data_IF_072754666734
#
_entry.id   IF_072754666734
#
_cell.length_a   1.000
_cell.length_b   1.000
_cell.length_c   1.000
_cell.angle_alpha   90.00
_cell.angle_beta   90.00
_cell.angle_gamma   90.00
#
_symmetry.space_group_name_H-M   'P 1'
#
loop_
_entity.id
_entity.type
_entity.pdbx_description
1 polymer ?
#
# COMPACT_ATOMS: atom_id res chain seq x y z
N UNK A 1 93.90 -27.40 7.32
CA UNK A 1 93.44 -27.15 8.36
C UNK A 1 93.05 -25.65 8.31
N UNK A 2 92.08 -24.81 8.64
CA UNK A 2 91.67 -24.10 8.05
C UNK A 2 91.47 -22.32 7.29
N UNK A 3 91.37 -22.02 6.17
CA UNK A 3 89.88 -21.41 5.89
C UNK A 3 90.24 -19.65 5.78
N UNK A 4 90.41 -18.69 4.73
CA UNK A 4 89.45 -18.32 3.45
C UNK A 4 88.29 -17.63 3.91
N UNK A 5 87.86 -16.83 4.11
CA UNK A 5 88.40 -15.83 2.89
C UNK A 5 87.35 -14.13 2.92
N UNK A 6 88.22 -13.11 2.53
CA UNK A 6 87.47 -12.04 1.40
C UNK A 6 86.39 -11.08 2.01
N UNK A 7 86.40 -9.81 1.22
CA UNK A 7 86.69 -8.73 0.61
C UNK A 7 85.91 -7.93 0.83
N UNK A 8 86.71 -6.32 1.01
CA UNK A 8 86.60 -5.21 -0.03
C UNK A 8 85.04 -4.66 -0.24
N UNK A 9 85.29 -3.26 -0.27
CA UNK A 9 85.96 -2.04 -0.29
C UNK A 9 84.66 -0.69 0.00
N UNK A 10 85.04 0.07 1.20
CA UNK A 10 85.29 1.82 0.41
C UNK A 10 84.26 2.60 -0.06
N UNK A 11 83.87 3.65 -0.37
CA UNK A 11 84.33 4.59 0.99
C UNK A 11 83.53 5.61 0.84
N UNK A 12 82.91 6.82 2.02
CA UNK A 12 82.33 8.14 1.78
C UNK A 12 81.59 8.45 0.86
N UNK A 13 80.84 9.62 1.74
CA UNK A 13 80.56 10.60 2.57
C UNK A 13 79.32 11.50 2.98
N UNK A 14 78.61 11.77 3.73
CA UNK A 14 78.54 13.33 4.11
C UNK A 14 76.86 13.89 3.47
N UNK A 15 75.97 14.16 4.21
CA UNK A 15 75.01 15.40 4.29
C UNK A 15 73.37 15.11 4.16
N UNK A 16 72.79 15.01 5.68
CA UNK A 16 71.81 15.82 6.16
C UNK A 16 70.63 15.89 5.17
N UNK A 17 69.56 14.94 5.66
CA UNK A 17 68.03 15.85 5.29
C UNK A 17 66.81 15.07 5.99
N UNK A 18 66.39 16.07 7.06
CA UNK A 18 65.16 16.31 7.72
C UNK A 18 63.85 15.44 7.00
N UNK A 19 63.31 14.30 7.79
CA UNK A 19 62.31 13.49 7.86
C UNK A 19 61.14 14.11 8.37
N UNK A 20 60.27 14.67 7.86
CA UNK A 20 58.56 14.97 8.17
C UNK A 20 57.74 13.76 7.71
N UNK A 21 57.65 13.53 9.31
CA UNK A 21 56.53 12.65 9.25
C UNK A 21 54.84 13.02 8.54
N UNK A 22 54.38 12.37 7.84
CA UNK A 22 53.27 12.10 7.02
C UNK A 22 52.34 10.80 7.76
N UNK A 23 51.41 11.04 8.72
CA UNK A 23 51.26 9.91 8.80
C UNK A 23 49.80 9.57 7.34
N UNK A 24 49.87 8.61 6.74
CA UNK A 24 48.87 8.60 5.81
C UNK A 24 47.98 7.60 6.61
N UNK A 25 46.70 8.01 7.14
CA UNK A 25 45.77 7.27 7.04
C UNK A 25 45.32 6.64 5.62
N UNK A 26 45.22 4.99 6.21
CA UNK A 26 44.75 4.33 5.02
C UNK A 26 43.21 4.78 5.27
N UNK A 27 42.75 4.98 4.31
CA UNK A 27 41.35 5.53 3.99
C UNK A 27 40.82 3.99 3.30
N UNK A 28 39.87 3.00 4.53
CA UNK A 28 39.14 1.98 4.17
C UNK A 28 38.52 2.10 2.83
N UNK A 29 38.46 1.26 2.14
CA UNK A 29 37.82 1.39 0.73
C UNK A 29 36.07 1.85 1.31
N UNK A 30 35.57 2.51 0.36
CA UNK A 30 34.23 3.44 1.03
C UNK A 30 33.54 2.38 0.20
N UNK A 31 32.08 1.79 0.93
CA UNK A 31 31.35 0.95 -0.33
C UNK A 31 30.40 2.19 -0.64
N UNK A 32 30.78 1.78 -2.67
CA UNK A 32 29.62 2.81 -2.98
C UNK A 32 28.15 2.93 -2.90
N UNK A 33 27.44 3.85 -1.80
CA UNK A 33 26.35 4.32 -2.05
C UNK A 33 25.96 5.27 -2.80
N UNK A 34 26.09 4.59 -4.30
CA UNK A 34 25.06 5.03 -4.93
C UNK A 34 23.59 5.17 -4.70
N UNK A 35 23.64 6.45 -4.10
CA UNK A 35 22.23 7.31 -4.26
C UNK A 35 21.67 7.87 -5.48
N UNK A 36 21.15 6.58 -6.58
CA UNK A 36 20.59 7.26 -8.00
C UNK A 36 20.17 8.50 -7.93
N UNK A 37 21.15 9.40 -8.12
CA UNK A 37 20.51 10.76 -8.52
C UNK A 37 20.22 10.66 -9.45
N UNK A 38 18.44 11.35 -9.23
CA UNK A 38 17.80 11.61 -10.03
C UNK A 38 16.43 10.20 -10.65
N UNK A 39 15.40 10.88 -10.96
CA UNK A 39 14.47 9.62 -11.76
C UNK A 39 14.66 8.93 -12.82
N UNK A 40 14.80 7.41 -12.82
CA UNK A 40 15.11 6.90 -13.55
C UNK A 40 13.76 5.79 -14.35
N UNK A 41 14.50 5.43 -15.65
CA UNK A 41 13.31 4.63 -16.40
C UNK A 41 12.75 3.86 -15.22
N UNK A 42 11.20 2.95 -15.50
CA UNK A 42 10.70 2.24 -14.42
C UNK A 42 11.59 0.66 -14.75
N UNK A 43 11.77 0.42 -15.30
CA UNK A 43 12.55 -1.50 -14.94
C UNK A 43 13.69 -0.82 -14.36
N UNK A 44 14.83 0.06 -14.75
CA UNK A 44 15.54 0.56 -14.53
C UNK A 44 15.78 0.78 -12.83
N UNK A 45 14.84 1.27 -12.83
CA UNK A 45 14.82 2.39 -10.80
C UNK A 45 14.31 1.13 -10.08
N UNK A 46 13.27 0.29 -10.77
CA UNK A 46 12.72 -0.95 -10.21
C UNK A 46 13.96 -1.98 -9.74
N UNK A 47 14.98 -2.09 -10.75
CA UNK A 47 15.91 -3.24 -10.24
C UNK A 47 16.88 -2.41 -9.18
N UNK A 48 17.47 -0.78 -9.73
CA UNK A 48 18.32 -0.74 -8.71
C UNK A 48 17.81 -0.46 -7.42
N UNK A 49 16.27 -0.59 -7.24
CA UNK A 49 15.37 -0.56 -6.04
C UNK A 49 16.11 -2.16 -5.30
N UNK A 50 15.37 -3.13 -6.32
CA UNK A 50 15.99 -4.68 -6.12
C UNK A 50 17.27 -4.82 -5.33
N UNK A 51 18.83 -4.44 -6.02
CA UNK A 51 19.87 -4.32 -5.73
C UNK A 51 19.88 -4.06 -4.76
N UNK A 52 19.94 -2.37 -3.67
CA UNK A 52 20.06 -2.17 -3.02
C UNK A 52 19.15 -2.77 -1.81
N UNK A 53 17.93 -3.30 -1.77
CA UNK A 53 17.50 -3.87 -0.93
C UNK A 53 18.19 -5.52 -0.49
N UNK A 54 18.06 -6.13 -1.92
CA UNK A 54 18.83 -7.56 -1.62
C UNK A 54 20.46 -7.50 -1.23
N UNK A 55 20.76 -6.24 -1.45
CA UNK A 55 22.38 -6.49 -0.58
C UNK A 55 22.17 -6.10 0.93
N UNK A 56 21.53 -5.36 1.00
CA UNK A 56 21.38 -5.23 2.57
C UNK A 56 20.96 -6.94 3.34
N UNK A 57 20.01 -7.34 2.76
CA UNK A 57 19.59 -8.60 3.22
C UNK A 57 21.10 -9.69 3.02
N UNK A 58 21.68 -9.32 2.04
CA UNK A 58 22.77 -10.54 2.03
C UNK A 58 23.85 -10.07 2.95
N UNK A 59 23.73 -8.42 3.44
CA UNK A 59 24.49 -8.34 4.68
C UNK A 59 24.37 -8.87 5.64
N UNK A 60 23.08 -8.97 5.84
CA UNK A 60 22.35 -9.48 7.70
C UNK A 60 22.33 -10.59 7.16
N UNK A 61 22.36 -11.58 5.80
CA UNK A 61 22.16 -13.07 6.19
C UNK A 61 23.81 -13.72 6.57
N UNK A 62 24.71 -12.99 5.51
CA UNK A 62 26.03 -13.55 5.44
C UNK A 62 26.38 -13.32 6.87
N UNK A 63 26.24 -12.46 7.63
CA UNK A 63 26.29 -11.98 9.55
C UNK A 63 25.82 -13.56 9.97
N UNK A 64 24.93 -14.33 9.65
CA UNK A 64 24.48 -15.95 10.16
C UNK A 64 24.89 -16.79 10.09
N UNK A 65 26.17 -16.87 9.13
CA UNK A 65 26.90 -17.90 8.93
C UNK A 65 26.46 -19.42 8.46
N UNK A 66 25.73 -19.31 7.53
CA UNK A 66 24.72 -20.46 6.80
C UNK A 66 24.35 -20.74 5.64
N UNK A 67 24.74 -22.41 5.53
CA UNK A 67 24.85 -23.16 4.38
C UNK A 67 23.20 -23.29 3.09
N UNK A 68 22.08 -22.74 4.13
CA UNK A 68 20.75 -22.44 3.18
C UNK A 68 20.64 -21.16 2.70
N UNK A 69 19.35 -21.49 1.81
CA UNK A 69 18.68 -20.40 1.07
C UNK A 69 17.89 -19.10 2.03
N UNK A 70 18.15 -18.33 2.08
CA UNK A 70 17.52 -17.17 2.85
C UNK A 70 16.02 -17.10 2.00
N UNK A 71 14.68 -17.34 2.89
CA UNK A 71 13.67 -17.05 2.34
C UNK A 71 12.99 -15.78 2.22
N UNK A 72 12.68 -14.49 1.48
CA UNK A 72 12.37 -13.80 1.11
C UNK A 72 10.58 -13.55 0.85
N UNK A 73 9.69 -13.25 1.15
CA UNK A 73 8.22 -12.73 1.00
C UNK A 73 8.30 -11.21 0.88
N UNK A 74 7.62 -11.08 -0.69
CA UNK A 74 7.25 -9.95 -0.96
C UNK A 74 5.86 -9.76 -1.01
N UNK A 75 5.26 -8.66 -0.61
CA UNK A 75 4.11 -8.07 -0.25
C UNK A 75 4.20 -6.79 -1.51
N UNK A 76 2.65 -7.10 -2.19
CA UNK A 76 2.50 -6.17 -3.25
C UNK A 76 2.24 -4.73 -2.80
N UNK A 77 3.04 -3.69 -3.48
CA UNK A 77 2.89 -2.43 -3.13
C UNK A 77 1.58 -1.84 -3.75
N UNK A 78 0.85 -1.11 -2.77
CA UNK A 78 -0.35 -0.34 -2.52
C UNK A 78 0.44 1.04 -3.07
N UNK A 79 -0.86 1.63 -3.76
CA UNK A 79 -0.78 3.17 -4.08
C UNK A 79 -0.75 3.84 -2.57
N UNK A 80 0.52 4.66 -2.12
CA UNK A 80 0.82 5.56 -1.42
C UNK A 80 -0.36 6.09 -0.76
N UNK A 81 -1.13 6.66 -1.73
CA UNK A 81 -2.60 7.44 -1.40
C UNK A 81 -3.99 6.76 -1.05
N UNK A 82 -4.47 6.19 -2.24
CA UNK A 82 -5.60 5.59 -1.80
C UNK A 82 -4.96 4.24 -0.99
N UNK A 83 -4.18 3.49 -0.92
CA UNK A 83 -4.51 1.99 -0.33
C UNK A 83 -4.79 1.07 -1.09
N UNK A 84 -5.09 1.20 -2.10
CA UNK A 84 -5.08 0.39 -3.34
C UNK A 84 -3.89 -0.37 -4.16
N UNK A 85 -4.14 -1.31 -4.59
CA UNK A 85 -2.96 -2.22 -5.40
C UNK A 85 -3.12 -1.98 -6.82
N UNK A 86 -2.65 -1.16 -6.96
CA UNK A 86 -2.37 -0.99 -8.73
C UNK A 86 -1.38 -2.09 -9.64
N UNK A 87 -2.04 -2.39 -10.86
CA UNK A 87 -1.37 -2.95 -11.53
C UNK A 87 -0.07 -3.25 -11.96
N UNK A 88 0.53 -1.61 -11.64
CA UNK A 88 1.58 -2.08 -11.73
C UNK A 88 2.76 -2.62 -10.48
N UNK A 89 2.08 -3.05 -9.19
CA UNK A 89 2.81 -3.70 -8.00
C UNK A 89 2.76 -5.13 -9.14
N UNK A 90 2.20 -5.34 -9.95
CA UNK A 90 2.69 -7.19 -10.27
C UNK A 90 3.78 -7.03 -11.22
N UNK A 91 4.16 -5.84 -11.84
CA UNK A 91 5.23 -5.72 -12.48
C UNK A 91 6.72 -5.61 -11.66
N UNK A 92 6.06 -4.39 -10.39
CA UNK A 92 7.38 -4.60 -9.51
C UNK A 92 7.56 -5.52 -8.90
N UNK A 93 6.84 -6.43 -8.79
CA UNK A 93 6.92 -7.84 -7.92
C UNK A 93 7.91 -8.73 -8.85
N UNK A 94 7.80 -8.85 -9.92
CA UNK A 94 7.95 -9.37 -10.97
C UNK A 94 9.91 -9.24 -11.19
N UNK A 95 9.81 -7.83 -11.54
CA UNK A 95 11.13 -7.51 -11.64
C UNK A 95 12.21 -7.79 -10.41
N UNK A 96 11.62 -7.45 -8.99
CA UNK A 96 12.54 -8.01 -7.94
C UNK A 96 12.91 -9.36 -7.89
N UNK A 97 11.57 -10.01 -8.05
CA UNK A 97 11.77 -11.82 -8.14
C UNK A 97 12.42 -12.37 -8.98
N UNK A 98 12.70 -11.65 -10.23
CA UNK A 98 13.77 -11.80 -11.80
C UNK A 98 15.34 -11.41 -11.03
N UNK A 99 15.50 -9.75 -10.30
CA UNK A 99 16.72 -9.72 -10.53
C UNK A 99 17.11 -10.64 -8.63
N UNK A 100 15.88 -11.16 -7.88
CA UNK A 100 16.51 -11.95 -6.90
C UNK A 100 17.33 -13.09 -7.40
N UNK A 101 16.81 -13.62 -8.46
CA UNK A 101 16.62 -15.24 -8.76
C UNK A 101 18.35 -14.75 -9.61
N UNK A 102 18.55 -13.99 -10.27
CA UNK A 102 19.15 -13.97 -11.63
C UNK A 102 21.13 -13.44 -10.73
N UNK A 103 20.70 -12.62 -9.70
CA UNK A 103 22.14 -11.98 -9.24
C UNK A 103 22.16 -12.33 -7.67
N UNK A 104 21.20 -12.76 -7.07
CA UNK A 104 21.60 -12.86 -5.63
C UNK A 104 21.25 -14.19 -5.32
N UNK A 105 22.18 -15.55 -5.70
CA UNK A 105 22.33 -16.46 -5.19
C UNK A 105 22.26 -16.65 -3.92
N UNK A 106 21.44 -17.84 -3.50
CA UNK A 106 20.89 -17.94 -2.12
C UNK A 106 19.80 -17.40 -1.73
N UNK A 107 19.23 -16.94 -2.33
CA UNK A 107 17.76 -16.42 -1.75
C UNK A 107 16.85 -17.24 -2.81
N UNK A 108 15.70 -17.42 -2.20
CA UNK A 108 14.03 -18.09 -2.43
C UNK A 108 13.23 -16.78 -2.07
N UNK A 109 12.80 -16.30 -3.41
CA UNK A 109 11.95 -15.18 -3.04
C UNK A 109 10.22 -15.80 -3.88
N UNK A 110 9.45 -15.21 -2.81
CA UNK A 110 7.96 -15.32 -3.41
C UNK A 110 7.07 -14.32 -2.85
N UNK A 111 6.15 -13.89 -3.47
CA UNK A 111 4.55 -13.43 -3.07
C UNK A 111 4.20 -14.02 -1.62
N UNK A 112 4.07 -13.41 -0.47
CA UNK A 112 3.73 -13.52 0.89
C UNK A 112 2.79 -14.57 0.77
N UNK A 113 2.34 -15.66 1.20
CA UNK A 113 1.04 -16.41 1.46
C UNK A 113 1.05 -17.43 2.57
N UNK A 114 0.31 -17.61 3.32
CA UNK A 114 0.23 -18.50 4.98
C UNK A 114 0.98 -19.92 4.47
N UNK A 115 1.03 -20.19 3.55
CA UNK A 115 1.98 -21.38 3.23
C UNK A 115 3.78 -21.06 3.76
N UNK A 116 3.64 -19.74 2.87
CA UNK A 116 5.66 -19.55 3.16
C UNK A 116 5.94 -18.64 4.06
N UNK A 117 4.81 -17.51 4.96
CA UNK A 117 4.96 -17.33 5.83
C UNK A 117 5.49 -18.29 6.94
N UNK A 118 5.95 -19.43 7.33
CA UNK A 118 6.21 -20.15 8.40
C UNK A 118 7.41 -20.48 8.05
N UNK A 119 8.11 -20.30 7.18
CA UNK A 119 9.47 -20.64 6.28
C UNK A 119 10.09 -19.20 6.35
N UNK A 120 9.46 -18.24 6.19
CA UNK A 120 10.08 -16.66 5.75
C UNK A 120 10.69 -16.45 7.15
N UNK A 121 11.96 -15.62 5.98
CA UNK A 121 13.66 -15.37 7.15
C UNK A 121 13.16 -13.83 6.87
N UNK A 122 12.31 -13.68 5.96
CA UNK A 122 12.41 -12.08 5.56
C UNK A 122 11.61 -11.75 4.84
N UNK A 123 10.43 -10.13 5.16
CA UNK A 123 9.56 -9.82 4.69
C UNK A 123 10.09 -8.39 4.26
N UNK A 124 9.59 -8.11 2.18
CA UNK A 124 9.66 -7.47 2.09
C UNK A 124 8.31 -6.19 1.70
N UNK A 125 8.28 -5.37 1.92
CA UNK A 125 7.10 -4.30 2.04
C UNK A 125 7.59 -3.05 1.68
N UNK A 126 6.25 -2.39 0.97
CA UNK A 126 6.85 -0.95 0.48
C UNK A 126 5.54 -0.72 -0.41
N UNK A 127 5.47 0.72 -1.08
CA UNK A 127 4.51 1.26 -1.77
C UNK A 127 4.73 2.32 -3.22
N UNK A 128 4.17 2.81 -3.80
CA UNK A 128 4.41 3.06 -5.40
C UNK A 128 3.39 4.72 -4.66
N UNK A 129 3.64 5.46 -5.16
CA UNK A 129 3.24 7.16 -5.00
C UNK A 129 2.91 8.15 -6.10
N UNK A 130 2.33 9.11 -6.52
CA UNK A 130 2.84 10.00 -7.44
C UNK A 130 2.82 11.38 -6.80
N UNK A 131 4.66 11.59 -5.88
CA UNK A 131 5.00 12.47 -5.70
C UNK A 131 5.26 13.31 -5.91
N UNK A 132 5.21 15.00 -5.79
CA UNK A 132 5.68 16.11 -6.08
C UNK A 132 7.11 16.72 -6.22
N UNK A 133 8.09 16.08 -7.17
CA UNK A 133 9.47 16.63 -6.68
C UNK A 133 9.41 17.99 -7.58
N UNK A 134 10.45 19.58 -7.03
CA UNK A 134 10.63 20.31 -7.82
C UNK A 134 9.29 20.85 -8.77
N UNK A 135 8.05 20.83 -8.25
CA UNK A 135 6.50 20.97 -8.70
C UNK A 135 6.28 20.44 -9.87
N UNK A 136 6.75 19.07 -10.05
CA UNK A 136 6.58 18.26 -11.08
C UNK A 136 6.01 16.66 -10.34
N UNK A 137 5.15 16.33 -10.97
CA UNK A 137 4.70 14.95 -10.26
C UNK A 137 5.51 14.02 -10.99
N UNK A 138 5.86 12.77 -10.22
CA UNK A 138 7.25 11.82 -10.19
C UNK A 138 6.73 10.65 -9.65
N UNK A 139 6.22 9.71 -10.32
CA UNK A 139 5.91 8.29 -9.79
C UNK A 139 7.35 7.93 -8.13
N UNK A 140 7.10 7.73 -6.99
CA UNK A 140 8.32 7.02 -6.09
C UNK A 140 7.79 5.61 -5.72
N UNK A 141 8.96 4.89 -5.71
CA UNK A 141 8.59 3.21 -4.55
C UNK A 141 9.20 3.58 -3.74
N UNK A 142 9.08 3.05 -2.67
CA UNK A 142 9.65 2.68 -1.61
C UNK A 142 10.02 1.25 -1.03
N UNK A 143 10.30 1.11 -0.14
CA UNK A 143 10.21 -0.03 0.09
C UNK A 143 11.49 -0.46 1.74
N UNK A 144 11.07 -1.17 2.08
CA UNK A 144 11.99 -2.07 3.45
C UNK A 144 11.63 -3.23 2.83
N UNK A 145 13.17 -3.65 3.97
CA UNK A 145 12.94 -5.23 4.36
C UNK A 145 12.98 -5.22 5.92
N UNK A 146 12.47 -6.67 6.57
CA UNK A 146 12.43 -6.77 7.81
C UNK A 146 13.08 -8.18 7.91
N UNK A 147 13.64 -8.43 8.92
CA UNK A 147 14.04 -9.82 9.23
C UNK A 147 13.39 -9.93 10.97
N UNK A 148 12.22 -11.26 10.16
CA UNK A 148 11.03 -11.92 11.04
C UNK A 148 11.44 -12.23 12.30
N UNK A 149 12.94 -13.08 12.29
CA UNK A 149 13.80 -13.45 13.60
C UNK A 149 14.28 -12.45 14.32
N UNK A 150 14.94 -11.49 13.97
CA UNK A 150 15.87 -10.38 14.92
C UNK A 150 14.31 -9.42 15.02
N UNK A 151 12.99 -9.36 14.07
CA UNK A 151 12.00 -8.59 14.56
C UNK A 151 12.83 -7.04 14.29
N UNK A 152 13.09 -6.68 13.17
CA UNK A 152 13.70 -5.93 13.22
C UNK A 152 13.86 -5.24 11.49
N UNK A 153 13.88 -3.92 11.41
CA UNK A 153 13.78 -3.35 9.55
C UNK A 153 15.45 -3.30 9.26
N UNK A 154 16.11 -4.20 8.87
CA UNK A 154 17.42 -4.76 8.15
C UNK A 154 17.59 -3.34 7.33
N UNK A 155 16.78 -3.18 5.94
CA UNK A 155 17.33 -2.48 4.87
C UNK A 155 16.17 -1.74 4.48
N UNK A 156 16.38 -0.91 3.98
CA UNK A 156 15.30 0.54 3.13
C UNK A 156 16.00 0.84 1.51
N UNK A 157 15.23 1.18 1.15
CA UNK A 157 15.58 2.04 -0.37
C UNK A 157 14.64 2.92 -1.02
N UNK A 158 14.48 3.68 -1.61
CA UNK A 158 13.61 4.45 -2.22
C UNK A 158 13.87 4.62 -3.97
N UNK A 159 13.32 4.98 -4.72
CA UNK A 159 14.02 4.73 -6.24
C UNK A 159 12.37 6.32 -7.40
N UNK A 160 13.43 7.09 -7.74
CA UNK A 160 12.26 7.69 -8.38
C UNK A 160 12.36 7.26 -9.80
N UNK A 161 10.89 7.21 -10.58
CA UNK A 161 10.59 7.27 -11.93
C UNK A 161 10.33 8.24 -12.46
N UNK A 162 10.98 7.96 -13.59
CA UNK A 162 10.60 9.47 -15.13
C UNK A 162 9.47 8.64 -15.73
N UNK A 163 9.14 8.15 -15.88
CA UNK A 163 7.79 7.52 -16.78
C UNK A 163 6.27 8.04 -16.67
N UNK A 164 5.90 8.41 -17.29
CA UNK A 164 4.18 9.17 -16.89
C UNK A 164 3.24 8.25 -16.91
N UNK A 165 3.18 7.19 -17.74
CA UNK A 165 2.20 6.36 -18.10
C UNK A 165 2.51 5.14 -17.48
N UNK A 166 2.51 4.78 -16.31
CA UNK A 166 2.72 3.48 -15.61
C UNK A 166 1.25 2.54 -15.72
N UNK A 167 0.70 1.56 -15.60
CA UNK A 167 -0.43 1.16 -15.43
C UNK A 167 -0.84 1.36 -13.96
N UNK A 168 -1.30 1.97 -13.77
CA UNK A 168 -2.16 2.52 -12.42
C UNK A 168 -2.93 2.18 -11.91
N UNK A 169 -4.01 1.38 -12.68
CA UNK A 169 -4.75 0.66 -12.69
C UNK A 169 -5.37 -0.04 -11.35
N UNK A 170 -6.37 0.45 -10.64
CA UNK A 170 -6.88 -0.72 -9.99
C UNK A 170 -7.21 -1.75 -9.47
N UNK A 171 -6.03 -3.53 -9.29
CA UNK A 171 -6.38 -4.63 -9.34
C UNK A 171 -8.01 -4.92 -8.99
N UNK A 172 -8.30 -6.19 -9.97
CA UNK A 172 -9.87 -6.70 -9.75
C UNK A 172 -10.79 -6.42 -8.80
N UNK A 173 -9.86 -6.37 -7.34
CA UNK A 173 -10.87 -6.43 -6.14
C UNK A 173 -11.07 -4.84 -5.91
N UNK A 174 -10.54 -3.80 -6.13
CA UNK A 174 -10.54 -3.06 -6.19
C UNK A 174 -11.56 -1.37 -6.68
N UNK A 175 -11.05 -1.98 -8.02
CA UNK A 175 -11.94 -1.97 -9.93
C UNK A 175 -13.41 -2.19 -9.46
N UNK A 176 -13.94 -3.54 -8.78
CA UNK A 176 -14.63 -3.70 -8.90
C UNK A 176 -15.86 -3.16 -7.62
N UNK A 177 -14.97 -3.21 -6.08
CA UNK A 177 -15.04 -2.33 -4.92
C UNK A 177 -15.90 -1.06 -4.89
N UNK A 178 -16.98 -0.61 -4.92
CA UNK A 178 -17.76 0.67 -4.80
C UNK A 178 -17.35 1.08 -3.16
N UNK A 179 -16.51 0.33 -2.50
CA UNK A 179 -16.21 0.40 -1.29
C UNK A 179 -14.63 0.88 -0.99
N UNK A 180 -14.30 2.26 -0.28
CA UNK A 180 -13.23 2.42 0.13
C UNK A 180 -12.68 1.87 1.42
N UNK A 181 -11.22 1.33 1.45
CA UNK A 181 -10.54 1.09 3.00
C UNK A 181 -9.92 1.43 3.26
N UNK A 182 -9.51 2.21 4.24
CA UNK A 182 -8.84 3.28 4.93
C UNK A 182 -8.42 1.81 5.98
N UNK A 183 -7.59 1.68 5.65
CA UNK A 183 -6.70 0.25 6.82
C UNK A 183 -5.59 0.95 7.76
N UNK A 184 -5.09 0.11 8.77
CA UNK A 184 -3.48 0.44 9.41
C UNK A 184 -2.51 0.22 8.45
N UNK A 185 -2.78 -0.61 7.39
CA UNK A 185 -1.37 -1.01 6.34
C UNK A 185 -0.99 0.39 5.75
N UNK A 186 -0.89 0.69 5.45
CA UNK A 186 -0.44 1.95 4.67
C UNK A 186 0.43 2.81 5.62
N UNK A 187 -0.36 2.74 7.06
CA UNK A 187 0.29 3.41 8.06
C UNK A 187 2.00 2.98 8.62
N UNK A 188 1.34 1.44 8.32
CA UNK A 188 2.58 0.64 9.25
C UNK A 188 3.49 0.75 8.13
N UNK A 189 3.48 0.16 6.83
CA UNK A 189 4.24 0.90 5.44
C UNK A 189 5.25 2.37 5.92
N UNK A 190 4.25 3.15 6.08
CA UNK A 190 5.04 4.64 5.71
C UNK A 190 5.47 5.06 7.29
N UNK A 191 5.32 4.46 8.23
CA UNK A 191 6.11 4.11 9.50
C UNK A 191 7.86 3.36 9.44
N UNK A 192 7.14 2.48 8.64
CA UNK A 192 8.40 1.03 8.50
C UNK A 192 9.23 2.16 7.93
N UNK A 193 9.03 3.18 6.53
CA UNK A 193 10.15 3.51 6.01
C UNK A 193 10.37 4.60 6.59
N UNK A 194 9.50 5.83 7.60
CA UNK A 194 10.40 6.86 8.64
C UNK A 194 11.17 6.67 9.51
N UNK A 195 11.11 5.22 10.13
CA UNK A 195 11.94 5.09 11.55
C UNK A 195 13.89 5.44 10.62
N UNK A 196 14.23 6.47 11.59
CA UNK A 196 15.19 6.60 10.42
C UNK A 196 16.61 6.10 11.64
N UNK A 197 16.46 4.81 12.24
CA UNK A 197 17.19 4.05 13.47
C UNK A 197 16.68 2.17 12.29
N UNK A 198 17.95 2.03 12.23
CA UNK A 198 18.00 0.51 11.51
C UNK A 198 17.61 -0.14 12.93
N UNK A 199 17.43 -0.30 14.07
CA UNK A 199 17.36 -0.73 15.11
C UNK A 199 16.63 -0.58 15.84
N UNK A 200 15.14 -0.02 15.28
CA UNK A 200 13.57 -0.22 15.90
C UNK A 200 13.28 -1.20 15.43
N UNK A 201 12.57 -2.04 16.69
CA UNK A 201 11.78 -3.30 16.61
C UNK A 201 10.24 -3.23 15.82
N UNK A 202 10.36 -3.60 15.07
CA UNK A 202 9.00 -3.87 14.44
C UNK A 202 8.16 -4.69 15.25
N UNK A 203 6.73 -3.49 15.57
CA UNK A 203 5.57 -4.19 16.39
C UNK A 203 4.61 -5.03 15.75
N UNK A 204 4.61 -5.19 14.78
CA UNK A 204 3.86 -5.55 13.58
C UNK A 204 3.61 -7.30 14.54
N UNK A 205 3.13 -7.39 14.43
CA UNK A 205 2.17 -8.92 15.23
C UNK A 205 2.43 -9.94 14.38
N UNK A 206 2.69 -11.29 14.12
CA UNK A 206 2.70 -12.42 13.67
C UNK A 206 1.35 -12.59 13.22
N UNK A 207 -0.23 -12.51 13.63
CA UNK A 207 -1.15 -12.29 13.78
C UNK A 207 -1.47 -11.50 12.17
N UNK A 208 -1.19 -10.36 12.55
CA UNK A 208 -1.35 -9.30 11.44
C UNK A 208 -0.46 -9.99 10.32
N UNK A 209 0.46 -10.43 10.24
CA UNK A 209 1.20 -10.99 8.69
C UNK A 209 0.19 -12.41 8.87
N UNK A 210 0.13 -13.27 9.13
CA UNK A 210 -0.68 -14.32 8.89
C UNK A 210 -2.43 -14.00 8.24
N UNK A 211 -3.15 -12.99 8.59
CA UNK A 211 -4.19 -12.42 8.11
C UNK A 211 -3.54 -11.57 6.47
N UNK A 212 -2.83 -11.17 6.79
CA UNK A 212 -2.47 -10.34 5.45
C UNK A 212 -1.71 -11.42 4.32
N UNK A 213 -1.15 -12.08 4.35
CA UNK A 213 -1.29 -13.38 3.60
C UNK A 213 -1.76 -14.50 2.98
N UNK A 214 -3.28 -14.56 4.20
CA UNK A 214 -4.49 -14.77 3.56
C UNK A 214 -5.14 -13.81 2.54
N UNK A 215 -5.46 -12.25 2.83
CA UNK A 215 -5.95 -11.53 2.29
C UNK A 215 -5.01 -11.16 0.88
N UNK A 216 -3.67 -11.33 0.74
CA UNK A 216 -2.83 -11.65 -0.41
C UNK A 216 -3.35 -12.76 -1.38
N UNK A 217 -3.67 -13.76 -0.60
CA UNK A 217 -4.05 -15.32 -1.50
C UNK A 217 -5.85 -14.86 -1.85
N UNK A 218 -6.85 -14.32 -0.99
CA UNK A 218 -7.68 -14.20 -1.39
C UNK A 218 -7.92 -13.09 -2.54
N UNK A 219 -7.61 -12.36 -2.59
CA UNK A 219 -7.25 -10.97 -3.90
C UNK A 219 -6.73 -11.39 -4.97
N UNK A 220 -5.36 -12.51 -4.86
CA UNK A 220 -4.88 -12.67 -6.13
C UNK A 220 -6.03 -13.83 -6.76
N UNK A 221 -6.47 -15.25 -5.77
CA UNK A 221 -7.44 -15.69 -6.32
C UNK A 221 -8.75 -14.98 -7.15
N UNK A 222 -9.05 -13.89 -6.21
CA UNK A 222 -10.35 -12.78 -6.91
C UNK A 222 -9.57 -12.11 -8.48
N UNK A 223 -8.70 -12.09 -8.31
CA UNK A 223 -8.31 -11.00 -10.17
C UNK A 223 -7.86 -12.33 -11.18
N UNK A 224 -7.77 -13.84 -10.15
CA UNK A 224 -7.80 -15.07 -11.42
C UNK A 224 -8.89 -15.26 -12.11
N UNK A 225 -9.93 -14.87 -11.17
CA UNK A 225 -11.15 -15.85 -11.19
C UNK A 225 -11.70 -16.63 -10.58
N UNK A 226 -10.97 -16.78 -9.81
CA UNK A 226 -11.13 -18.29 -9.25
C UNK A 226 -12.27 -17.54 -7.71
N UNK A 227 -13.06 -17.32 -7.99
CA UNK A 227 -13.91 -16.94 -6.69
C UNK A 227 -14.19 -17.93 -5.51
N UNK A 228 -14.85 -19.16 -5.73
CA UNK A 228 -14.69 -20.16 -4.91
C UNK A 228 -13.39 -20.37 -4.17
N UNK A 229 -11.87 -20.09 -4.19
CA UNK A 229 -11.04 -19.67 -3.92
C UNK A 229 -11.01 -18.51 -2.98
N UNK A 230 -11.22 -17.59 -3.56
CA UNK A 230 -11.34 -16.11 -2.94
C UNK A 230 -12.11 -16.13 -1.78
N UNK A 231 -13.35 -16.77 -1.92
CA UNK A 231 -14.50 -16.66 -0.90
C UNK A 231 -14.22 -17.33 0.12
N UNK A 232 -13.72 -18.57 -0.05
CA UNK A 232 -13.07 -19.63 1.26
C UNK A 232 -12.14 -19.05 2.02
N UNK A 233 -10.89 -18.46 1.15
CA UNK A 233 -9.79 -17.81 1.57
C UNK A 233 -10.35 -16.51 2.28
N UNK A 234 -11.17 -15.43 2.06
CA UNK A 234 -11.98 -14.69 2.61
C UNK A 234 -12.93 -15.28 4.18
N UNK A 235 -13.23 -16.21 4.23
CA UNK A 235 -14.12 -17.11 4.98
C UNK A 235 -12.78 -17.76 5.91
N UNK A 236 -11.81 -17.89 5.62
CA UNK A 236 -10.91 -18.08 6.79
C UNK A 236 -10.13 -17.21 7.35
N UNK A 237 -9.85 -15.96 6.50
CA UNK A 237 -9.27 -14.51 6.82
C UNK A 237 -10.61 -14.15 8.31
N UNK A 238 -11.84 -13.97 7.79
CA UNK A 238 -13.12 -13.80 9.05
C UNK A 238 -12.67 -14.44 10.19
N UNK A 239 -12.62 -15.94 10.13
CA UNK A 239 -12.25 -17.05 11.30
C UNK A 239 -11.11 -16.59 12.09
N UNK A 240 -10.00 -15.73 11.72
CA UNK A 240 -8.98 -15.35 11.85
C UNK A 240 -9.12 -14.64 13.08
N UNK A 241 -7.73 -14.58 14.11
CA UNK A 241 -7.65 -13.83 14.98
C UNK A 241 -7.35 -12.51 14.68
N UNK A 242 -8.42 -11.49 15.29
CA UNK A 242 -8.03 -10.22 14.23
C UNK A 242 -8.76 -9.55 12.91
N UNK A 243 -8.69 -10.52 11.95
CA UNK A 243 -9.82 -10.64 10.64
C UNK A 243 -11.11 -10.41 10.46
N UNK A 244 -11.66 -10.50 11.00
CA UNK A 244 -12.90 -9.56 11.34
C UNK A 244 -12.70 -8.13 10.90
N UNK A 245 -12.14 -7.94 9.48
CA UNK A 245 -11.44 -6.29 9.55
C UNK A 245 -12.91 -6.29 7.90
N UNK A 246 -13.16 -5.09 7.86
CA UNK A 246 -13.96 -4.42 7.13
C UNK A 246 -13.01 -4.38 5.33
N UNK A 247 -11.90 -5.08 5.26
CA UNK A 247 -11.44 -5.74 3.77
C UNK A 247 -12.30 -7.02 3.87
N UNK A 248 -11.51 -7.98 4.83
CA UNK A 248 -12.74 -9.16 4.98
C UNK A 248 -13.82 -9.44 4.76
N UNK A 249 -14.91 -8.77 4.72
CA UNK A 249 -16.33 -8.33 4.99
C UNK A 249 -16.24 -7.92 3.05
N UNK A 250 -15.52 -6.69 2.53
CA UNK A 250 -15.70 -6.72 1.47
C UNK A 250 -15.15 -7.65 0.56
N UNK A 251 -14.25 -8.57 0.48
CA UNK A 251 -13.67 -9.91 -0.11
C UNK A 251 -15.00 -10.76 0.21
N UNK A 252 -15.68 -10.71 1.04
CA UNK A 252 -17.13 -11.69 1.52
C UNK A 252 -18.25 -11.37 0.46
N UNK A 253 -18.35 -9.64 0.19
CA UNK A 253 -19.73 -9.75 -0.19
C UNK A 253 -19.18 -9.40 -1.85
N UNK A 254 -18.21 -8.75 -2.67
CA UNK A 254 -17.53 -8.94 -3.88
C UNK A 254 -17.57 -10.17 -4.51
N UNK A 255 -16.77 -12.01 -3.36
CA UNK A 255 -17.05 -12.78 -4.13
C UNK A 255 -18.22 -13.55 -4.16
N UNK A 256 -19.28 -12.75 -3.05
CA UNK A 256 -20.61 -13.98 -3.12
C UNK A 256 -21.02 -13.51 -4.43
N UNK A 257 -21.25 -12.02 -4.53
CA UNK A 257 -21.27 -11.00 -5.99
C UNK A 257 -21.35 -11.78 -7.09
N UNK A 258 -20.21 -12.39 -6.98
CA UNK A 258 -19.55 -13.07 -8.14
C UNK A 258 -20.05 -14.50 -8.13
N UNK A 259 -20.38 -15.08 -7.57
CA UNK A 259 -20.99 -16.34 -7.60
C UNK A 259 -22.38 -15.95 -7.22
N UNK A 260 -23.15 -15.25 -7.53
CA UNK A 260 -24.98 -14.83 -7.43
C UNK A 260 -25.09 -15.51 -6.20
N UNK A 261 -24.48 -15.34 -4.87
CA UNK A 261 -25.13 -15.93 -3.63
C UNK A 261 -25.77 -14.72 -2.65
N UNK A 262 -26.43 -14.00 -3.08
CA UNK A 262 -27.22 -12.89 -3.07
C UNK A 262 -27.46 -12.52 -1.38
N UNK A 263 -27.90 -13.80 -0.90
CA UNK A 263 -28.34 -13.46 0.89
C UNK A 263 -26.88 -13.86 1.29
N UNK A 264 -25.74 -14.07 1.01
CA UNK A 264 -24.83 -13.72 1.93
C UNK A 264 -24.30 -12.63 1.28
N UNK A 265 -24.48 -12.23 0.44
CA UNK A 265 -23.60 -11.14 0.06
C UNK A 265 -24.51 -9.64 1.08
N UNK A 266 -25.76 -9.91 0.99
CA UNK A 266 -26.23 -8.98 1.47
C UNK A 266 -25.89 -9.25 3.31
N UNK A 267 -25.95 -9.71 4.06
CA UNK A 267 -25.17 -10.73 5.19
C UNK A 267 -23.73 -9.73 5.20
N UNK A 268 -22.72 -9.59 4.57
CA UNK A 268 -21.49 -9.30 4.39
C UNK A 268 -21.67 -7.60 4.42
N UNK A 269 -22.84 -6.89 3.46
CA UNK A 269 -23.19 -5.81 3.59
C UNK A 269 -23.27 -5.42 4.97
N UNK A 270 -24.38 -5.94 5.43
CA UNK A 270 -24.86 -5.58 6.63
C UNK A 270 -23.49 -4.88 7.83
N UNK A 271 -22.76 -6.55 7.53
CA UNK A 271 -21.19 -6.20 8.81
C UNK A 271 -20.19 -5.43 8.30
N UNK A 272 -20.46 -5.06 6.96
CA UNK A 272 -19.32 -4.13 6.47
C UNK A 272 -20.01 -2.63 6.56
N UNK A 273 -21.57 -2.38 6.95
CA UNK A 273 -21.62 -1.18 7.48
C UNK A 273 -21.23 -1.50 8.78
N UNK A 274 -21.40 -2.28 10.11
CA UNK A 274 -21.37 -2.64 11.43
C UNK A 274 -20.02 -2.36 11.47
N UNK A 275 -18.98 -2.83 11.33
CA UNK A 275 -17.57 -2.66 10.93
C UNK A 275 -16.92 -1.26 10.74
N UNK A 276 -17.49 -0.30 10.20
CA UNK A 276 -17.44 0.78 9.29
C UNK A 276 -18.24 1.64 10.72
N UNK A 277 -18.97 1.67 11.08
CA UNK A 277 -19.90 2.57 11.77
C UNK A 277 -19.02 2.29 13.52
N UNK A 278 -18.71 1.17 13.69
CA UNK A 278 -18.09 0.72 15.18
C UNK A 278 -16.85 0.93 15.25
N UNK A 279 -15.75 0.47 14.47
CA UNK A 279 -14.39 0.49 14.67
C UNK A 279 -13.67 1.58 13.78
N UNK A 280 -14.96 2.27 12.87
CA UNK A 280 -14.06 3.55 11.64
C UNK A 280 -14.71 4.67 11.68
N UNK A 281 -15.89 4.95 12.33
CA UNK A 281 -16.94 5.70 12.74
C UNK A 281 -16.90 6.60 11.20
N UNK A 282 -16.60 5.95 10.29
CA UNK A 282 -16.66 6.48 8.82
C UNK A 282 -16.96 5.19 7.70
N UNK A 283 -18.01 5.50 7.04
CA UNK A 283 -18.33 4.43 5.58
C UNK A 283 -17.78 5.17 4.23
N UNK A 284 -16.96 5.43 3.50
CA UNK A 284 -16.63 5.97 2.46
C UNK A 284 -17.23 4.83 1.04
N UNK A 285 -18.06 5.39 0.16
CA UNK A 285 -18.14 5.02 -1.05
C UNK A 285 -18.30 5.85 -1.76
N UNK A 286 -17.95 5.55 -3.23
CA UNK A 286 -17.67 5.77 -4.51
C UNK A 286 -18.76 5.65 -5.09
N UNK A 287 -19.86 6.34 -5.17
CA UNK A 287 -20.79 6.55 -6.32
C UNK A 287 -20.42 7.36 -7.21
N UNK A 288 -21.04 6.70 -8.35
CA UNK A 288 -20.75 7.25 -9.81
C UNK A 288 -21.67 8.03 -10.37
N UNK A 289 -21.49 9.35 -10.04
CA UNK A 289 -22.71 10.09 -11.14
C UNK A 289 -22.13 10.14 -12.67
N UNK A 290 -23.10 10.92 -12.90
CA UNK A 290 -23.10 11.55 -14.45
C UNK A 290 -22.11 12.57 -14.18
N UNK A 291 -21.33 13.03 -15.38
CA UNK A 291 -20.02 14.48 -15.64
C UNK A 291 -21.30 15.73 -15.24
N UNK A 292 -20.97 16.43 -14.34
CA UNK A 292 -21.45 17.67 -13.89
C UNK A 292 -23.38 17.67 -13.62
N UNK A 293 -23.35 16.74 -12.70
CA UNK A 293 -24.32 15.76 -12.44
C UNK A 293 -24.90 15.10 -11.10
N UNK A 294 -25.78 15.37 -10.86
CA UNK A 294 -26.42 14.98 -9.35
C UNK A 294 -27.12 13.41 -9.49
N UNK A 295 -27.60 13.01 -10.91
CA UNK A 295 -27.69 11.95 -11.11
C UNK A 295 -26.70 10.40 -11.25
N UNK A 296 -27.36 9.49 -10.75
CA UNK A 296 -26.05 8.09 -10.97
C UNK A 296 -26.14 7.96 -12.71
N UNK A 297 -24.62 7.43 -12.34
CA UNK A 297 -24.32 6.82 -13.70
C UNK A 297 -25.68 5.82 -14.39
N UNK A 298 -25.73 5.91 -15.68
CA UNK A 298 -27.32 5.26 -16.44
C UNK A 298 -27.18 3.79 -16.13
N UNK A 299 -26.25 3.03 -15.77
CA UNK A 299 -26.02 1.55 -15.71
C UNK A 299 -27.12 1.65 -14.64
N UNK A 300 -28.14 0.51 -15.44
CA UNK A 300 -29.31 -0.42 -13.98
C UNK A 300 -28.87 -1.12 -13.09
N UNK A 301 -28.19 -1.77 -13.46
CA UNK A 301 -27.21 -2.86 -12.30
C UNK A 301 -26.76 -1.88 -11.38
N UNK A 302 -26.09 -0.69 -11.75
CA UNK A 302 -25.22 -0.35 -10.85
C UNK A 302 -25.85 0.76 -9.41
N UNK A 303 -26.96 1.30 -10.74
CA UNK A 303 -28.02 1.84 -9.63
C UNK A 303 -28.82 1.00 -8.73
N UNK A 304 -29.35 -0.39 -9.58
CA UNK A 304 -30.05 -0.96 -8.19
C UNK A 304 -28.83 -1.56 -6.76
N UNK A 305 -27.57 -1.44 -7.38
CA UNK A 305 -26.86 -1.92 -6.49
C UNK A 305 -26.71 -0.30 -5.27
N UNK A 306 -26.51 0.11 -5.85
CA UNK A 306 -26.85 1.77 -4.82
C UNK A 306 -28.39 1.95 -3.98
N UNK A 307 -28.84 1.32 -4.30
CA UNK A 307 -30.43 1.97 -4.11
C UNK A 307 -30.58 0.66 -2.71
N UNK A 308 -29.83 -0.51 -3.11
CA UNK A 308 -29.52 -1.70 -1.79
C UNK A 308 -28.97 -1.32 -1.09
N UNK A 309 -27.68 -0.80 -0.87
CA UNK A 309 -26.62 -0.10 -0.69
C UNK A 309 -27.25 1.17 0.62
N UNK A 310 -28.30 2.29 -0.09
CA UNK A 310 -28.82 3.33 0.60
C UNK A 310 -29.95 2.41 1.58
N UNK A 311 -30.59 1.59 1.04
CA UNK A 311 -31.51 1.02 1.92
C UNK A 311 -31.09 0.24 3.06
N UNK A 312 -29.84 -0.68 3.01
CA UNK A 312 -29.67 -1.05 4.31
C UNK A 312 -28.85 -0.64 4.78
N UNK A 313 -27.97 0.90 4.86
CA UNK A 313 -27.24 1.95 5.42
C UNK A 313 -28.81 3.04 5.79
N UNK A 314 -29.62 3.00 5.65
CA UNK A 314 -30.51 3.68 6.07
C UNK A 314 -31.56 3.20 7.43
N UNK A 315 -31.59 1.99 6.92
CA UNK A 315 -31.93 0.88 7.81
C UNK A 315 -31.33 0.49 9.46
N UNK A 316 -30.10 0.79 8.87
CA UNK A 316 -28.72 0.66 9.97
C UNK A 316 -29.49 2.01 11.00
N UNK A 317 -29.06 3.14 10.63
CA UNK A 317 -29.12 4.13 11.10
C UNK A 317 -30.47 4.57 11.55
N UNK A 318 -31.44 4.17 11.11
CA UNK A 318 -32.69 4.38 12.16
C UNK A 318 -32.80 3.99 13.13
N UNK A 319 -32.19 2.83 13.60
CA UNK A 319 -32.07 1.88 14.67
C UNK A 319 -30.97 2.33 15.59
N UNK A 320 -30.22 3.10 14.80
CA UNK A 320 -28.77 3.38 15.33
C UNK A 320 -29.19 4.97 16.59
N UNK A 321 -28.21 4.90 17.52
CA UNK A 321 -28.82 6.21 18.51
C UNK A 321 -27.92 7.49 17.44
N UNK A 322 -26.83 7.00 16.50
CA UNK A 322 -26.06 8.10 15.81
C UNK A 322 -26.46 9.13 14.90
N UNK A 323 -25.72 9.95 14.78
CA UNK A 323 -26.01 11.16 13.44
C UNK A 323 -25.08 11.31 12.12
N UNK A 324 -25.22 11.95 11.13
CA UNK A 324 -23.94 12.07 10.30
C UNK A 324 -23.46 12.70 9.76
N UNK A 325 -22.56 12.94 9.11
CA UNK A 325 -22.34 14.14 8.06
C UNK A 325 -22.20 13.36 7.06
N UNK A 326 -22.75 13.75 5.50
CA UNK A 326 -22.79 13.08 4.06
C UNK A 326 -21.59 13.82 3.11
N UNK A 327 -20.45 13.68 3.06
CA UNK A 327 -19.50 14.76 2.98
C UNK A 327 -19.71 14.44 1.22
N UNK A 328 -19.78 15.12 0.15
CA UNK A 328 -19.72 14.96 -1.10
C UNK A 328 -18.17 15.50 -1.42
N UNK A 329 -17.51 14.76 -2.61
CA UNK A 329 -15.84 14.96 -2.79
C UNK A 329 -15.97 15.27 -4.79
N UNK A 330 -15.18 15.92 -5.17
CA UNK A 330 -15.24 16.07 -6.80
C UNK A 330 -13.67 15.47 -7.12
N UNK A 331 -13.54 15.27 -8.43
CA UNK A 331 -12.17 15.40 -9.08
C UNK A 331 -11.67 16.91 -9.02
N UNK A 332 -9.99 16.82 -8.90
CA UNK A 332 -9.46 18.14 -9.34
C UNK A 332 -9.43 18.63 -10.86
N UNK A 333 -10.79 17.86 -11.51
CA UNK A 333 -11.07 19.03 -12.90
C UNK A 333 -12.26 19.77 -12.65
N UNK A 334 -11.62 20.75 -13.54
CA UNK A 334 -12.93 22.32 -13.17
C UNK A 334 -13.02 22.99 -11.98
N UNK A 335 -13.59 24.26 -12.81
CA UNK A 335 -13.72 25.03 -11.19
C UNK A 335 -13.96 24.69 -10.12
N UNK A 336 -13.20 25.44 -8.81
CA UNK A 336 -13.09 25.23 -7.68
C UNK A 336 -14.89 25.59 -6.51
N UNK A 337 -15.24 26.38 -7.48
CA UNK A 337 -16.49 27.46 -6.84
C UNK A 337 -17.09 26.20 -7.29
N UNK A 338 -17.88 26.12 -8.69
CA UNK A 338 -18.63 24.69 -9.05
C UNK A 338 -18.47 23.18 -8.25
N UNK A 339 -17.21 22.89 -8.52
CA UNK A 339 -16.92 21.65 -7.47
C UNK A 339 -17.18 21.80 -6.07
N UNK A 340 -17.45 22.84 -5.35
CA UNK A 340 -17.67 22.96 -4.18
C UNK A 340 -19.62 22.51 -3.84
N UNK A 341 -19.69 23.28 -4.92
CA UNK A 341 -21.30 23.75 -5.04
C UNK A 341 -21.79 21.79 -5.38
N UNK A 342 -21.83 21.42 -6.79
CA UNK A 342 -21.68 20.01 -7.23
C UNK A 342 -21.67 18.76 -6.15
N UNK A 343 -20.19 19.07 -5.86
CA UNK A 343 -20.22 17.93 -4.44
C UNK A 343 -21.18 18.02 -3.09
N UNK A 344 -21.65 19.31 -2.61
CA UNK A 344 -22.78 19.56 -1.48
C UNK A 344 -24.07 19.02 -2.60
N UNK A 345 -24.56 19.13 -3.42
CA UNK A 345 -25.43 18.96 -4.23
C UNK A 345 -25.69 17.33 -4.26
N UNK A 346 -24.45 16.46 -4.16
CA UNK A 346 -24.43 15.23 -4.60
C UNK A 346 -24.64 14.22 -3.12
N UNK A 347 -24.31 15.03 -1.97
CA UNK A 347 -24.31 14.86 -0.33
C UNK A 347 -25.90 14.50 -0.24
N UNK A 348 -26.36 15.73 -0.66
CA UNK A 348 -27.94 16.12 -0.03
C UNK A 348 -28.80 15.30 -0.80
N UNK A 349 -28.04 14.32 -2.41
CA UNK A 349 -29.04 13.16 -2.95
C UNK A 349 -28.85 12.23 -2.12
N UNK A 350 -27.83 12.49 -2.07
CA UNK A 350 -27.13 10.47 -0.83
C UNK A 350 -28.63 10.99 0.01
N UNK A 351 -28.83 12.27 1.14
CA UNK A 351 -29.23 12.37 2.13
C UNK A 351 -31.09 12.00 1.80
N UNK A 352 -31.30 12.52 0.47
CA UNK A 352 -32.42 12.49 0.22
C UNK A 352 -33.10 10.52 -0.14
N UNK A 353 -32.23 10.38 -0.82
CA UNK A 353 -32.21 8.65 -1.07
C UNK A 353 -32.41 8.13 0.24
N UNK A 354 -31.49 8.17 1.33
CA UNK A 354 -31.39 7.26 2.89
C UNK A 354 -32.63 7.66 3.14
N UNK A 355 -33.56 8.92 3.17
CA UNK A 355 -35.39 9.33 3.80
C UNK A 355 -36.02 7.81 3.68
N UNK A 356 -36.28 7.15 3.01
CA UNK A 356 -36.85 6.13 2.38
C UNK A 356 -36.92 5.20 3.41
N UNK A 357 -35.72 4.96 4.31
CA UNK A 357 -35.11 3.92 4.83
C UNK A 357 -34.78 4.51 6.73
N UNK A 358 -34.71 6.10 6.77
CA UNK A 358 -34.27 6.90 7.93
C UNK A 358 -34.86 7.68 7.28
N UNK A 359 -36.15 8.24 7.75
CA UNK A 359 -36.87 9.00 7.32
C UNK A 359 -36.46 10.61 8.44
N UNK A 360 -35.96 9.94 9.34
CA UNK A 360 -35.28 11.25 10.20
C UNK A 360 -34.35 11.71 9.62
N UNK A 361 -34.10 11.13 8.48
CA UNK A 361 -32.24 11.54 8.08
C UNK A 361 -32.36 12.75 7.86
N UNK A 362 -33.02 14.06 8.16
CA UNK A 362 -33.31 15.62 7.97
C UNK A 362 -32.46 16.40 8.64
N UNK A 363 -33.08 15.90 9.60
CA UNK A 363 -33.00 15.94 11.38
C UNK A 363 -31.27 15.53 11.98
N UNK A 364 -31.49 14.31 11.48
CA UNK A 364 -30.50 13.13 12.06
C UNK A 364 -29.21 13.35 11.26
N UNK A 365 -29.10 14.35 10.20
CA UNK A 365 -27.71 14.78 9.14
C UNK A 365 -27.64 16.07 8.67
N UNK A 366 -26.11 16.30 8.80
CA UNK A 366 -25.95 16.97 7.69
C UNK A 366 -25.18 17.03 6.89
N UNK A 367 -25.20 17.43 5.36
CA UNK A 367 -24.68 17.33 3.71
C UNK A 367 -23.94 18.64 4.17
N UNK A 368 -22.24 18.16 3.47
CA UNK A 368 -21.00 19.18 2.92
C UNK A 368 -20.65 19.06 2.01
N UNK A 369 -20.09 19.76 1.18
CA UNK A 369 -19.52 20.05 -0.02
C UNK A 369 -17.95 19.92 -0.08
N UNK A 370 -17.00 19.25 -0.17
CA UNK A 370 -15.74 19.53 -0.27
C UNK A 370 -14.85 19.96 -1.07
N UNK A 371 -15.61 19.58 -3.04
CA UNK A 371 -14.94 19.89 -3.99
C UNK A 371 -14.08 19.16 -4.04
N UNK A 372 -12.53 19.42 -4.66
CA UNK A 372 -11.22 18.70 -4.81
C UNK A 372 -10.45 19.14 -3.55
N UNK A 373 -10.94 19.50 -2.37
CA UNK A 373 -9.83 20.46 -1.82
C UNK A 373 -9.35 18.79 -0.53
N UNK A 374 -10.00 17.51 -0.75
CA UNK A 374 -9.60 16.62 -0.02
C UNK A 374 -9.71 15.33 -0.62
N UNK A 375 -9.30 15.66 -1.87
CA UNK A 375 -8.95 14.29 -3.07
C UNK A 375 -7.49 13.56 -2.05
N UNK A 376 -7.56 12.14 -2.58
CA UNK A 376 -7.06 11.18 -1.99
C UNK A 376 -5.75 11.25 -3.16
N UNK A 377 -6.31 10.93 -4.29
CA UNK A 377 -4.78 11.07 -5.70
C UNK A 377 -4.73 12.39 -6.07
N UNK A 378 -5.42 12.88 -6.60
CA UNK A 378 -5.41 14.58 -6.81
C UNK A 378 -4.76 14.64 -8.44
N UNK A 379 -4.72 13.89 -9.15
CA UNK A 379 -4.09 13.91 -10.35
C UNK A 379 -5.32 14.22 -11.44
N UNK A 380 -7.13 14.12 -11.55
CA UNK A 380 -7.63 15.12 -12.29
C UNK A 380 -7.90 14.29 -13.48
N UNK A 381 -7.78 12.77 -13.74
CA UNK A 381 -7.81 12.69 -15.10
C UNK A 381 -9.18 11.68 -15.27
N UNK A 382 -10.04 11.62 -14.07
CA UNK A 382 -11.34 11.23 -14.46
C UNK A 382 -11.95 9.48 -14.61
N UNK A 383 -10.44 8.75 -14.61
CA UNK A 383 -10.75 7.95 -15.04
C UNK A 383 -10.32 6.94 -13.75
N UNK A 384 -10.28 5.48 -14.09
CA UNK A 384 -10.07 4.32 -12.96
C UNK A 384 -9.07 4.80 -11.83
N UNK A 385 -8.35 5.50 -12.37
CA UNK A 385 -6.93 5.92 -11.19
C UNK A 385 -6.92 6.86 -9.73
N UNK A 386 -8.33 7.70 -10.32
CA UNK A 386 -8.30 8.72 -9.49
C UNK A 386 -9.87 8.73 -9.52
N UNK A 387 -10.40 7.51 -9.81
CA UNK A 387 -12.23 7.48 -9.40
C UNK A 387 -12.44 7.39 -7.92
N UNK A 388 -11.76 7.32 -6.80
CA UNK A 388 -12.02 7.24 -5.25
C UNK A 388 -11.53 9.03 -4.82
N UNK A 389 -11.70 9.70 -5.52
CA UNK A 389 -11.22 10.87 -5.63
C UNK A 389 -12.80 11.74 -5.86
N UNK A 390 -14.11 10.90 -6.64
CA UNK A 390 -15.40 10.98 -6.50
C UNK A 390 -16.31 10.23 -6.00
N UNK A 391 -15.85 10.28 -4.69
CA UNK A 391 -16.82 9.72 -3.14
C UNK A 391 -17.74 10.36 -2.33
N UNK A 392 -18.03 9.85 -1.90
CA UNK A 392 -19.37 10.23 -1.14
C UNK A 392 -18.65 9.38 0.13
N UNK A 393 -18.61 10.15 1.56
CA UNK A 393 -18.36 9.98 3.00
C UNK A 393 -19.52 10.04 3.89
N UNK A 394 -19.60 9.05 4.71
CA UNK A 394 -20.77 9.04 5.60
C UNK A 394 -19.78 9.13 6.97
N UNK A 395 -19.66 9.89 7.66
CA UNK A 395 -19.18 10.30 8.94
C UNK A 395 -20.10 9.98 9.83
N UNK A 396 -19.66 8.92 10.76
CA UNK A 396 -20.74 9.10 11.50
C UNK A 396 -20.30 9.94 13.29
N UNK A 397 -20.96 10.66 13.69
CA UNK A 397 -21.36 11.25 14.65
C UNK A 397 -22.32 11.19 15.67
N UNK A 398 -22.33 11.70 17.01
CA UNK A 398 -23.03 11.69 17.71
C UNK A 398 -23.88 12.81 17.48
N UNK A 399 -25.46 12.62 17.92
CA UNK A 399 -26.62 13.50 17.31
C UNK A 399 -26.25 14.93 18.22
N UNK A 400 -26.17 15.91 17.96
CA UNK A 400 -25.97 17.19 18.38
C UNK A 400 -27.33 17.07 19.46
N UNK A 401 -27.41 17.77 20.58
CA UNK A 401 -28.89 17.84 21.31
C UNK A 401 -29.63 19.13 20.63
#
# INVERSE_FOLDING_TARGET
MHRIKSLIVLISLISVLVMLGSCAKILKPRAPSEKVSGPAEFETAIVLLARSLLSQVKTDWDSLNEQRKANLMIIPFPDKYSNEIPQISRTIEDIIRKESRENFKGFNMARLTSKNLEIADYILDGNIGLDSVASEKKYHVSAAVRNLKKIKVIGKSDVWISDQNLDYKPTGIYRDSSLYVKDERLRQIITLEKNTSRDQTDKTSLDALEIRAIWIEAETAYEEGEYETARNLFIQAEKSRGGQKLRTYIGLYLTNQKLECWEEAEKNLAKIISVSVEEHRTLTIKFLFKVNSVEFWGDKNLREKYDSWLRQIGNYFHQSPYCLRIVGHCSRTGGEQWNNILSLQRAKTIQRHLKSAFPEVMRRSEAFGKGFNENIVGIGTDDERDAIDRRVELIVVDCNE
#
